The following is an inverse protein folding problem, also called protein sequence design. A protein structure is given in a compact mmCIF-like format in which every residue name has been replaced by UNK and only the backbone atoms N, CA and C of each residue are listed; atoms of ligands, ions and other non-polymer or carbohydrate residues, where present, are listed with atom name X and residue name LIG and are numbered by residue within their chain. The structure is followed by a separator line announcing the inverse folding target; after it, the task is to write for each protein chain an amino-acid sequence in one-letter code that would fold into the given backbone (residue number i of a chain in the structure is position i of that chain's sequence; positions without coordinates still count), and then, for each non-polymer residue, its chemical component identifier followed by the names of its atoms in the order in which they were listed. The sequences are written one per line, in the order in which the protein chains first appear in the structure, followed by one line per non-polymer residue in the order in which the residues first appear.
data_IF_531899648300
#
_entry.id   IF_531899648300
#
_cell.length_a   1.000
_cell.length_b   1.000
_cell.length_c   1.000
_cell.angle_alpha   90.00
_cell.angle_beta   90.00
_cell.angle_gamma   90.00
#
_symmetry.space_group_name_H-M   'P 1'
#
loop_
_entity.id
_entity.type
_entity.pdbx_description
1 polymer ?
#
# COMPACT_ATOMS: atom_id res chain seq x y z
N UNK A 1 12.49 11.65 1.70
CA UNK A 1 11.19 10.77 1.01
C UNK A 1 11.76 10.84 -0.39
N UNK A 2 12.46 9.28 -0.85
CA UNK A 2 12.87 8.79 -2.25
C UNK A 2 12.25 8.93 -3.15
N UNK A 3 12.84 9.22 -4.40
CA UNK A 3 11.50 9.29 -5.74
C UNK A 3 10.65 8.10 -5.98
N UNK A 4 9.31 8.13 -5.18
CA UNK A 4 8.72 6.70 -5.20
C UNK A 4 8.50 6.84 -7.07
N UNK A 5 8.35 5.84 -7.90
CA UNK A 5 7.76 4.97 -8.55
C UNK A 5 6.48 4.78 -8.97
N UNK A 6 5.72 5.44 -9.48
CA UNK A 6 3.89 4.77 -9.48
C UNK A 6 4.12 4.50 -10.48
N UNK A 7 3.28 3.08 -10.79
CA UNK A 7 2.33 2.07 -11.81
C UNK A 7 1.42 1.85 -11.74
N UNK A 8 -0.09 2.08 -13.03
CA UNK A 8 -1.09 1.65 -12.88
C UNK A 8 -0.55 0.30 -13.81
N UNK A 9 -1.39 -0.74 -13.13
CA UNK A 9 -1.35 -2.35 -13.86
C UNK A 9 -3.09 -2.62 -14.23
N UNK A 10 -2.96 -3.52 -15.19
CA UNK A 10 -2.54 -3.35 -16.32
C UNK A 10 -2.27 -1.79 -16.77
N UNK A 11 -1.60 -1.52 -18.27
CA UNK A 11 -1.20 -0.48 -18.28
C UNK A 11 -2.58 0.49 -19.16
N UNK A 12 -2.76 1.37 -19.21
CA UNK A 12 -4.21 1.85 -20.41
C UNK A 12 -4.03 1.24 -21.76
N UNK A 13 -2.72 1.39 -22.34
CA UNK A 13 -2.36 0.82 -23.61
C UNK A 13 -1.52 -0.52 -23.51
N UNK A 14 -1.55 -1.00 -25.21
CA UNK A 14 -0.66 -2.21 -25.15
C UNK A 14 0.62 -1.55 -25.03
N UNK A 15 1.28 -2.69 -24.42
CA UNK A 15 2.68 -1.98 -23.62
C UNK A 15 3.60 -2.69 -25.37
N UNK A 16 4.05 -1.62 -25.39
CA UNK A 16 5.35 -2.63 -26.57
C UNK A 16 6.48 -2.62 -25.81
N UNK A 17 7.53 -3.66 -26.55
CA UNK A 17 8.62 -4.36 -25.47
C UNK A 17 9.92 -4.09 -26.40
N UNK A 18 10.58 -3.39 -25.59
CA UNK A 18 11.54 -2.55 -26.37
C UNK A 18 12.31 -3.60 -26.34
N UNK A 19 13.93 -4.00 -26.91
CA UNK A 19 15.02 -4.96 -27.25
C UNK A 19 15.51 -4.98 -25.92
N UNK A 20 15.97 -5.65 -25.15
CA UNK A 20 16.66 -6.34 -23.82
C UNK A 20 15.53 -5.66 -22.70
N UNK A 21 14.44 -5.57 -22.76
CA UNK A 21 13.73 -5.27 -21.72
C UNK A 21 13.28 -6.81 -20.86
N UNK A 22 13.41 -6.83 -19.78
CA UNK A 22 12.79 -8.35 -18.89
C UNK A 22 11.33 -8.28 -19.22
N UNK A 23 10.88 -9.60 -19.29
CA UNK A 23 9.57 -10.05 -19.50
C UNK A 23 9.29 -11.71 -18.62
N UNK A 24 8.09 -11.65 -17.71
CA UNK A 24 7.71 -12.87 -17.92
C UNK A 24 6.94 -13.31 -18.70
N UNK A 25 6.86 -14.80 -18.79
CA UNK A 25 6.18 -15.11 -20.22
C UNK A 25 5.07 -16.46 -19.42
N UNK A 26 4.00 -15.73 -19.66
CA UNK A 26 2.61 -17.03 -18.99
C UNK A 26 2.91 -18.15 -19.68
N UNK A 27 2.63 -19.30 -18.81
CA UNK A 27 2.04 -20.70 -19.57
C UNK A 27 0.87 -20.58 -19.98
N UNK A 28 0.72 -21.50 -20.94
CA UNK A 28 -0.94 -21.66 -21.98
C UNK A 28 -1.93 -21.96 -20.44
N UNK A 29 -1.55 -23.05 -19.45
CA UNK A 29 -2.73 -23.67 -18.97
C UNK A 29 -2.70 -22.57 -17.98
N UNK A 30 -1.43 -22.65 -17.09
CA UNK A 30 -2.06 -21.43 -15.51
C UNK A 30 -1.24 -20.60 -15.48
N UNK A 31 -1.88 -19.11 -15.91
CA UNK A 31 -1.38 -17.85 -15.89
C UNK A 31 -0.41 -17.29 -14.90
N UNK A 32 -0.53 -17.60 -13.80
CA UNK A 32 0.26 -17.91 -12.62
C UNK A 32 1.97 -18.63 -12.69
N UNK A 33 2.20 -18.93 -13.88
CA UNK A 33 3.08 -20.35 -13.94
C UNK A 33 3.52 -19.71 -14.88
N UNK A 34 5.03 -19.22 -15.06
CA UNK A 34 5.75 -19.11 -16.15
C UNK A 34 7.38 -18.40 -15.98
N UNK A 35 8.12 -18.23 -17.13
CA UNK A 35 9.47 -17.69 -16.95
C UNK A 35 10.15 -16.79 -17.13
N UNK A 36 10.96 -16.17 -16.68
CA UNK A 36 11.60 -14.55 -17.18
C UNK A 36 12.32 -15.03 -18.33
N UNK A 37 12.26 -13.58 -19.10
CA UNK A 37 13.42 -13.85 -20.83
C UNK A 37 13.53 -12.85 -20.77
N UNK A 38 13.86 -12.27 -21.94
CA UNK A 38 14.52 -10.84 -22.21
C UNK A 38 13.89 -11.00 -23.65
N UNK A 39 13.64 -9.87 -23.84
CA UNK A 39 12.84 -9.37 -25.70
C UNK A 39 14.31 -9.17 -26.31
N UNK A 40 14.14 -9.97 -27.26
CA UNK A 40 15.69 -9.98 -28.64
C UNK A 40 15.03 -8.74 -29.48
N UNK A 41 13.54 -9.52 -30.13
CA UNK A 41 13.29 -8.27 -31.35
C UNK A 41 11.71 -8.61 -31.27
N UNK A 42 11.27 -7.59 -32.06
CA UNK A 42 9.75 -8.16 -32.47
C UNK A 42 9.56 -8.37 -34.20
N UNK A 43 8.67 -9.32 -34.58
CA UNK A 43 8.61 -9.25 -35.97
C UNK A 43 7.22 -9.83 -36.34
N UNK A 44 6.40 -9.56 -37.00
CA UNK A 44 4.82 -9.90 -37.31
C UNK A 44 4.26 -9.46 -36.67
N UNK A 45 3.93 -9.01 -35.65
CA UNK A 45 3.00 -8.32 -34.48
C UNK A 45 3.09 -9.92 -33.41
N UNK A 46 4.68 -10.72 -32.72
CA UNK A 46 4.80 -11.16 -32.00
C UNK A 46 6.48 -10.66 -31.57
N UNK A 47 6.78 -10.97 -30.35
CA UNK A 47 8.05 -10.99 -29.73
C UNK A 47 8.83 -12.05 -29.10
N UNK A 48 10.35 -12.03 -30.01
CA UNK A 48 11.14 -13.35 -29.49
C UNK A 48 11.72 -12.72 -28.50
N UNK A 49 11.66 -13.82 -27.66
CA UNK A 49 12.32 -13.58 -26.27
C UNK A 49 13.42 -14.69 -25.85
N UNK A 50 14.28 -14.60 -25.33
CA UNK A 50 15.49 -15.24 -25.24
C UNK A 50 15.00 -15.34 -23.36
N UNK A 51 15.13 -16.94 -23.41
CA UNK A 51 15.13 -17.84 -21.98
C UNK A 51 15.95 -18.47 -21.70
N UNK A 52 16.45 -18.26 -20.27
CA UNK A 52 17.65 -19.04 -19.93
C UNK A 52 17.00 -19.84 -19.30
N UNK A 53 17.69 -21.32 -19.27
CA UNK A 53 17.55 -22.75 -19.49
C UNK A 53 18.02 -22.93 -18.02
N UNK A 54 18.33 -23.10 -17.07
CA UNK A 54 18.90 -23.44 -15.69
C UNK A 54 18.46 -25.09 -15.74
N UNK A 55 19.81 -25.71 -16.40
CA UNK A 55 20.01 -27.45 -16.07
C UNK A 55 21.34 -27.44 -14.65
N UNK A 56 20.89 -28.29 -14.12
CA UNK A 56 22.02 -28.89 -13.20
C UNK A 56 22.86 -29.04 -13.89
N UNK A 57 24.20 -28.29 -13.79
CA UNK A 57 25.96 -28.38 -13.87
C UNK A 57 25.87 -28.25 -15.26
N UNK A 58 25.08 -27.74 -16.43
CA UNK A 58 25.45 -27.35 -17.59
C UNK A 58 25.81 -26.28 -17.78
N UNK A 59 26.54 -25.39 -18.66
CA UNK A 59 26.52 -24.45 -19.80
C UNK A 59 25.04 -24.01 -19.32
N UNK A 60 25.62 -22.57 -19.56
CA UNK A 60 23.74 -21.90 -19.29
C UNK A 60 23.39 -21.56 -20.51
N UNK A 61 22.44 -22.47 -21.11
CA UNK A 61 21.85 -23.01 -22.54
C UNK A 61 20.67 -21.70 -22.52
N UNK A 62 20.52 -21.29 -23.73
CA UNK A 62 19.41 -20.16 -23.62
C UNK A 62 18.69 -21.08 -25.12
N UNK A 63 17.15 -20.54 -24.93
CA UNK A 63 16.94 -20.37 -26.29
C UNK A 63 15.58 -19.72 -26.43
N UNK A 64 15.64 -19.43 -27.96
CA UNK A 64 14.68 -18.54 -28.26
C UNK A 64 13.45 -18.63 -28.68
N UNK A 65 12.02 -18.42 -28.14
CA UNK A 65 10.78 -18.45 -28.30
C UNK A 65 10.66 -17.05 -29.06
N UNK A 66 9.19 -17.52 -29.90
CA UNK A 66 8.00 -16.12 -30.71
C UNK A 66 6.87 -16.27 -29.47
N UNK A 67 6.46 -15.58 -28.89
CA UNK A 67 5.44 -15.22 -28.39
C UNK A 67 4.14 -14.60 -28.68
N UNK A 68 3.07 -14.31 -28.61
CA UNK A 68 2.12 -13.53 -28.38
C UNK A 68 2.15 -12.22 -27.69
N UNK A 69 1.68 -10.70 -27.72
CA UNK A 69 1.90 -9.75 -26.85
C UNK A 69 1.45 -10.14 -25.11
N UNK A 70 -0.07 -10.80 -25.88
CA UNK A 70 -0.50 -11.22 -24.47
C UNK A 70 -0.53 -12.15 -23.38
N UNK A 71 0.58 -12.63 -23.97
CA UNK A 71 1.34 -13.88 -23.12
C UNK A 71 2.36 -13.12 -22.24
N UNK A 72 2.75 -12.03 -22.36
CA UNK A 72 4.43 -11.41 -22.10
C UNK A 72 3.38 -10.44 -20.98
N UNK A 73 4.16 -10.54 -19.33
CA UNK A 73 4.24 -9.35 -18.66
C UNK A 73 5.56 -8.93 -18.66
N UNK A 74 5.80 -7.08 -18.36
CA UNK A 74 6.90 -6.88 -18.46
C UNK A 74 6.96 -7.22 -16.96
N UNK A 75 8.25 -7.18 -16.69
CA UNK A 75 8.96 -6.81 -15.29
C UNK A 75 9.17 -5.09 -15.36
N UNK A 76 8.03 -5.04 -14.23
CA UNK A 76 7.89 -3.29 -14.28
C UNK A 76 8.97 -2.57 -13.40
N UNK A 77 9.59 -3.36 -12.17
CA UNK A 77 10.69 -3.25 -11.39
C UNK A 77 12.23 -2.79 -12.30
N UNK A 78 12.56 -2.14 -11.67
CA UNK A 78 13.85 -1.24 -12.14
C UNK A 78 15.06 -1.71 -10.79
N UNK A 79 16.17 -2.04 -11.20
CA UNK A 79 16.95 -2.34 -10.58
C UNK A 79 17.72 -1.30 -10.04
N UNK A 80 16.90 0.12 -9.84
CA UNK A 80 17.36 0.96 -9.27
C UNK A 80 16.92 1.48 -7.63
N UNK A 81 17.76 2.05 -6.81
CA UNK A 81 17.56 2.27 -5.84
C UNK A 81 16.17 3.79 -5.43
N UNK A 82 14.63 2.95 -4.71
CA UNK A 82 13.72 3.29 -4.45
C UNK A 82 12.78 2.57 -4.72
N UNK A 83 11.56 3.38 -3.89
CA UNK A 83 10.12 2.55 -3.61
C UNK A 83 9.71 2.78 -5.15
N UNK A 84 9.25 1.57 -5.43
CA UNK A 84 7.97 1.23 -6.37
C UNK A 84 6.75 0.73 -6.19
N UNK A 85 5.88 1.18 -6.56
CA UNK A 85 4.37 1.44 -6.44
C UNK A 85 3.45 0.89 -7.39
N UNK A 86 3.29 -0.67 -7.39
CA UNK A 86 2.52 -0.89 -8.82
C UNK A 86 0.71 -1.04 -7.92
N UNK A 87 0.22 -0.17 -8.83
CA UNK A 87 -1.53 -0.41 -8.35
C UNK A 87 -2.11 -1.44 -9.10
N UNK A 88 -3.16 -1.85 -8.71
CA UNK A 88 -4.17 -2.97 -9.88
C UNK A 88 -5.41 -3.31 -8.85
N UNK A 89 -6.52 -3.20 -10.09
CA UNK A 89 -8.25 -3.70 -9.58
C UNK A 89 -8.27 -5.20 -8.71
N UNK A 90 -7.44 -6.06 -9.91
CA UNK A 90 -8.14 -7.52 -9.66
C UNK A 90 -7.34 -8.38 -9.10
N UNK A 91 -7.85 -9.04 -8.29
CA UNK A 91 -7.30 -10.31 -7.57
C UNK A 91 -6.24 -10.62 -9.04
N UNK A 92 -6.87 -11.29 -9.60
CA UNK A 92 -6.14 -12.17 -11.39
C UNK A 92 -4.83 -11.43 -11.51
N UNK A 93 -4.41 -10.05 -11.08
CA UNK A 93 -3.81 -9.28 -11.63
C UNK A 93 -3.16 -9.00 -10.71
N UNK A 94 -3.31 -8.98 -9.58
CA UNK A 94 -2.41 -8.99 -8.44
C UNK A 94 -1.80 -10.58 -7.95
N UNK A 95 -2.41 -11.45 -8.31
CA UNK A 95 -1.53 -12.61 -8.44
C UNK A 95 -0.15 -12.94 -9.65
N UNK A 96 -1.09 -12.11 -10.58
CA UNK A 96 0.16 -12.22 -11.61
C UNK A 96 1.68 -11.80 -11.78
N UNK A 97 1.22 -10.27 -10.88
CA UNK A 97 1.87 -9.35 -10.18
C UNK A 97 3.53 -10.21 -9.60
N UNK A 98 2.67 -11.03 -8.16
CA UNK A 98 3.54 -11.61 -7.27
C UNK A 98 4.26 -13.08 -8.23
N UNK A 99 3.50 -13.51 -9.70
CA UNK A 99 4.38 -14.55 -9.86
C UNK A 99 5.29 -13.67 -11.29
N UNK A 100 5.15 -12.43 -11.08
CA UNK A 100 5.99 -11.86 -12.20
C UNK A 100 7.02 -10.72 -12.01
N UNK A 101 6.77 -10.21 -10.50
CA UNK A 101 8.11 -8.86 -10.25
C UNK A 101 8.45 -9.68 -9.11
N UNK A 102 8.62 -10.60 -8.77
CA UNK A 102 9.05 -11.60 -7.66
C UNK A 102 10.94 -12.09 -8.31
N UNK A 103 11.49 -12.00 -7.31
CA UNK A 103 12.50 -12.95 -7.35
C UNK A 103 12.86 -13.73 -6.18
N UNK A 104 13.70 -15.03 -6.34
CA UNK A 104 13.95 -16.36 -5.40
C UNK A 104 13.93 -15.67 -4.43
N UNK A 105 15.10 -14.53 -3.85
CA UNK A 105 15.31 -14.50 -2.64
C UNK A 105 14.94 -12.84 -1.87
N UNK A 106 13.57 -12.49 -2.35
CA UNK A 106 12.90 -11.20 -1.76
C UNK A 106 12.61 -12.24 -0.30
N UNK A 107 12.07 -11.03 0.51
CA UNK A 107 11.67 -10.85 1.92
C UNK A 107 10.09 -10.64 1.31
N UNK A 108 8.95 -11.27 1.74
CA UNK A 108 7.69 -10.48 1.63
C UNK A 108 6.77 -10.44 2.37
N UNK A 109 6.29 -9.21 2.84
CA UNK A 109 5.10 -9.14 3.63
C UNK A 109 3.48 -9.09 2.84
N UNK A 110 2.77 -9.76 3.03
CA UNK A 110 1.30 -9.98 2.58
C UNK A 110 0.61 -9.23 3.58
N UNK A 111 -0.18 -8.14 3.53
CA UNK A 111 -1.32 -7.62 4.36
C UNK A 111 -2.47 -7.63 3.47
N UNK A 112 -3.37 -8.42 5.03
CA UNK A 112 -4.92 -9.37 4.10
C UNK A 112 -4.33 -10.41 3.58
N UNK A 113 -4.28 -11.54 3.58
CA UNK A 113 -3.39 -12.63 3.29
C UNK A 113 -4.65 -13.86 3.07
N UNK A 114 -5.84 -13.40 3.75
CA UNK A 114 -6.60 -14.59 4.03
C UNK A 114 -6.52 -15.82 4.20
N UNK A 115 -7.07 -16.71 3.19
CA UNK A 115 -6.73 -18.11 3.08
C UNK A 115 -5.28 -18.71 2.47
N UNK A 116 -5.03 -17.83 2.41
CA UNK A 116 -3.52 -17.58 1.32
C UNK A 116 -3.24 -18.29 0.01
N UNK A 117 -4.68 -17.71 -0.72
CA UNK A 117 -4.35 -18.31 -2.18
C UNK A 117 -3.47 -17.27 -2.98
N UNK A 118 -3.57 -16.16 -2.99
CA UNK A 118 -2.40 -15.02 -3.56
C UNK A 118 -0.52 -15.73 -2.67
N UNK A 119 -1.04 -16.09 -1.41
CA UNK A 119 0.38 -15.91 -0.72
C UNK A 119 1.29 -17.68 -1.71
N UNK A 120 -0.05 -18.37 -2.02
CA UNK A 120 0.69 -19.71 -2.88
C UNK A 120 1.45 -19.33 -3.67
N UNK A 121 1.14 -17.91 -4.89
CA UNK A 121 1.91 -17.90 -5.91
C UNK A 121 3.29 -17.39 -5.18
N UNK A 122 2.96 -16.62 -4.23
CA UNK A 122 4.29 -15.59 -3.31
C UNK A 122 5.12 -16.77 -3.46
N UNK A 123 5.35 -17.86 -2.35
CA UNK A 123 5.92 -18.93 -2.15
C UNK A 123 6.48 -19.90 -3.18
N UNK A 124 5.66 -19.72 -4.35
CA UNK A 124 6.23 -20.51 -5.52
C UNK A 124 7.39 -19.59 -5.74
N UNK A 125 7.57 -18.93 -5.75
CA UNK A 125 8.51 -17.24 -6.51
C UNK A 125 9.68 -17.38 -5.58
N UNK A 126 9.71 -16.80 -4.08
CA UNK A 126 10.74 -16.80 -2.77
C UNK A 126 11.08 -17.79 -2.56
N UNK A 127 11.91 -19.36 -3.02
CA UNK A 127 12.23 -20.50 -2.45
C UNK A 127 13.49 -20.27 -1.31
N UNK A 128 14.15 -19.50 -1.43
CA UNK A 128 15.06 -18.74 -1.07
C UNK A 128 15.20 -17.45 -0.18
N UNK A 129 13.71 -16.98 -0.48
CA UNK A 129 13.61 -16.07 0.81
C UNK A 129 12.38 -16.65 1.56
N UNK A 130 11.38 -15.38 2.10
CA UNK A 130 10.14 -15.69 3.01
C UNK A 130 9.31 -15.30 2.77
N UNK A 131 8.46 -15.40 3.29
CA UNK A 131 7.01 -14.90 3.09
C UNK A 131 5.74 -14.94 4.59
N UNK A 132 5.69 -13.58 4.62
CA UNK A 132 5.01 -13.63 5.90
C UNK A 132 3.66 -12.73 5.44
N UNK A 133 2.24 -13.43 5.51
CA UNK A 133 1.05 -13.43 5.51
C UNK A 133 0.43 -12.79 6.86
N UNK A 134 -0.20 -11.60 6.93
CA UNK A 134 -0.75 -10.92 8.46
C UNK A 134 -2.66 -10.73 7.61
N UNK A 135 -3.30 -10.75 8.54
CA UNK A 135 -4.51 -10.80 8.36
C UNK A 135 -5.21 -10.48 9.84
N UNK A 136 -6.54 -9.71 9.65
CA UNK A 136 -7.62 -9.85 10.68
C UNK A 136 -8.07 -10.92 11.46
N UNK A 137 -8.63 -11.95 10.57
CA UNK A 137 -9.37 -13.16 10.70
C UNK A 137 -8.39 -14.03 11.60
N UNK A 138 -8.61 -14.46 12.64
CA UNK A 138 -8.39 -16.10 12.79
C UNK A 138 -8.49 -16.99 12.25
N UNK A 139 -9.46 -17.45 12.02
CA UNK A 139 -10.07 -18.43 11.07
C UNK A 139 -9.29 -19.03 9.60
N UNK A 140 -9.13 -17.12 8.81
CA UNK A 140 -8.39 -16.96 7.38
C UNK A 140 -7.23 -17.49 7.27
N UNK A 141 -6.58 -17.18 9.01
CA UNK A 141 -5.27 -17.82 9.20
C UNK A 141 -4.50 -18.74 9.34
N UNK A 142 -5.76 -19.67 10.27
CA UNK A 142 -5.58 -20.99 10.68
C UNK A 142 -6.13 -21.67 9.32
N UNK A 143 -6.62 -21.12 8.10
CA UNK A 143 -6.74 -22.23 7.30
C UNK A 143 -5.26 -22.01 6.07
N UNK A 144 -4.76 -21.01 6.06
CA UNK A 144 -3.48 -20.73 5.52
C UNK A 144 -2.68 -21.57 6.12
N UNK A 145 -2.25 -21.58 7.55
CA UNK A 145 -1.42 -22.27 7.99
C UNK A 145 -1.97 -23.79 7.86
N UNK A 146 -2.99 -24.07 8.21
CA UNK A 146 -2.78 -25.90 7.73
C UNK A 146 -2.81 -25.72 6.30
N UNK A 147 -3.28 -25.46 5.52
CA UNK A 147 -2.70 -25.28 3.90
C UNK A 147 -1.10 -25.11 3.60
N UNK A 148 -0.35 -24.68 3.90
CA UNK A 148 0.81 -24.06 4.24
C UNK A 148 1.82 -25.30 4.83
N UNK A 149 1.48 -26.05 5.60
CA UNK A 149 2.26 -26.94 6.52
C UNK A 149 1.36 -28.45 5.74
N UNK A 150 0.40 -28.57 4.65
CA UNK A 150 0.37 -30.06 4.45
C UNK A 150 1.08 -29.62 2.95
N UNK A 151 0.81 -28.45 2.24
CA UNK A 151 1.86 -28.26 1.38
C UNK A 151 3.88 -28.19 1.56
N UNK A 152 3.95 -28.47 3.04
CA UNK A 152 5.36 -28.56 3.30
C UNK A 152 6.12 -27.17 3.00
N UNK A 153 5.71 -25.93 3.08
CA UNK A 153 6.21 -24.76 2.73
C UNK A 153 6.53 -24.04 4.36
N UNK A 154 7.76 -24.46 4.82
CA UNK A 154 8.70 -23.86 5.84
C UNK A 154 9.59 -22.52 5.69
N UNK A 155 9.28 -21.53 4.39
CA UNK A 155 9.67 -20.52 4.19
C UNK A 155 8.74 -19.65 4.49
N UNK A 156 7.29 -19.79 5.26
CA UNK A 156 6.03 -19.12 5.13
C UNK A 156 5.99 -19.04 6.41
N UNK A 157 5.24 -17.61 7.00
CA UNK A 157 4.41 -17.59 8.48
C UNK A 157 3.39 -16.69 8.35
N UNK A 158 2.20 -17.31 8.79
CA UNK A 158 1.10 -16.71 9.41
C UNK A 158 0.81 -16.19 10.36
N UNK A 159 0.48 -14.86 10.18
CA UNK A 159 -0.18 -13.57 11.98
C UNK A 159 -1.40 -13.24 12.19
N UNK A 160 -2.25 -13.45 12.95
CA UNK A 160 -3.46 -12.84 12.84
C UNK A 160 -3.01 -11.43 13.91
N UNK A 161 -2.87 -10.38 13.32
CA UNK A 161 -2.33 -9.15 13.12
C UNK A 161 -3.75 -7.98 12.53
N UNK A 162 -4.11 -6.72 13.51
CA UNK A 162 -4.94 -5.48 12.51
C UNK A 162 -3.56 -4.90 12.61
N UNK A 163 -2.97 -4.50 11.38
CA UNK A 163 -1.45 -3.52 11.38
C UNK A 163 -2.33 -1.91 11.47
N UNK A 164 -3.30 -1.74 11.82
CA UNK A 164 -3.53 -0.20 12.26
C UNK A 164 -4.61 -0.54 14.12
N UNK A 165 -5.09 -1.82 14.33
CA UNK A 165 -4.91 -1.52 16.29
C UNK A 165 -3.83 -1.81 16.42
N UNK A 166 -2.63 -2.67 15.91
CA UNK A 166 -1.70 -2.96 16.19
C UNK A 166 -0.11 -3.17 15.79
N UNK A 167 -0.04 -1.94 14.83
CA UNK A 167 0.90 -1.44 14.28
C UNK A 167 3.02 -1.55 14.88
N UNK A 168 2.89 -1.87 15.64
CA UNK A 168 4.11 -2.22 16.75
C UNK A 168 3.75 -3.74 16.61
N UNK A 169 3.30 -4.93 16.99
CA UNK A 169 3.18 -5.53 16.83
C UNK A 169 3.59 -6.05 15.00
N UNK A 170 3.07 -5.60 14.37
CA UNK A 170 3.15 -5.47 12.58
C UNK A 170 4.24 -5.75 12.13
N UNK A 171 4.96 -4.60 12.63
CA UNK A 171 6.81 -4.32 12.93
C UNK A 171 7.70 -5.14 13.04
N UNK A 172 7.07 -5.43 14.46
CA UNK A 172 7.88 -6.78 15.12
C UNK A 172 8.01 -8.08 14.89
N UNK A 173 6.96 -8.56 14.07
CA UNK A 173 6.81 -10.00 12.98
C UNK A 173 7.59 -9.65 12.15
N UNK A 174 7.52 -7.80 11.14
CA UNK A 174 7.94 -8.22 10.02
C UNK A 174 9.75 -8.01 9.98
N UNK A 175 10.03 -7.35 11.73
CA UNK A 175 11.42 -7.08 11.57
C UNK A 175 12.06 -8.55 12.12
N UNK A 176 11.66 -9.16 12.75
CA UNK A 176 12.29 -10.61 13.39
C UNK A 176 12.35 -11.91 12.14
N UNK A 177 11.07 -11.66 10.73
CA UNK A 177 11.62 -12.28 10.18
C UNK A 177 12.53 -11.89 9.03
N UNK A 178 13.03 -11.22 9.54
CA UNK A 178 14.14 -10.88 8.17
C UNK A 178 15.29 -11.29 8.40
N UNK A 179 16.14 -12.09 6.97
CA UNK A 179 17.37 -12.97 7.56
C UNK A 179 18.38 -11.98 8.28
N UNK A 180 19.34 -13.02 8.17
CA UNK A 180 20.29 -12.38 8.98
C UNK A 180 20.99 -11.25 8.44
N UNK A 181 21.24 -10.70 7.11
CA UNK A 181 21.49 -9.68 6.28
C UNK A 181 20.73 -8.64 6.44
N UNK A 182 19.27 -8.60 7.21
CA UNK A 182 18.71 -7.51 7.38
C UNK A 182 18.84 -6.10 6.45
N UNK A 183 18.94 -6.08 5.49
CA UNK A 183 18.87 -5.43 4.11
C UNK A 183 17.54 -5.02 3.57
N UNK A 184 16.63 -4.01 3.57
CA UNK A 184 15.59 -3.99 3.64
C UNK A 184 15.23 -3.99 1.92
N UNK A 185 16.38 -3.53 1.50
CA UNK A 185 16.66 -3.81 0.04
C UNK A 185 15.92 -4.77 -0.86
N UNK A 186 15.68 -5.81 -0.16
CA UNK A 186 15.04 -6.95 -0.99
C UNK A 186 13.34 -7.19 -0.48
N UNK A 187 13.02 -6.24 0.72
CA UNK A 187 11.64 -6.19 0.96
C UNK A 187 10.40 -5.91 0.21
N UNK A 188 9.59 -6.87 -0.32
CA UNK A 188 8.65 -6.41 -1.09
C UNK A 188 7.26 -6.54 -0.28
N UNK A 189 6.03 -5.73 -0.82
CA UNK A 189 4.76 -5.63 0.11
C UNK A 189 4.13 -5.51 -1.04
N UNK A 190 2.94 -6.57 -0.17
CA UNK A 190 1.90 -6.65 -1.17
C UNK A 190 0.43 -6.41 -0.06
N UNK A 191 -0.59 -5.72 -0.52
CA UNK A 191 -1.68 -5.21 0.26
C UNK A 191 -3.03 -5.40 -0.68
N UNK A 192 -3.89 -6.38 0.00
CA UNK A 192 -4.80 -6.78 -0.28
C UNK A 192 -5.97 -6.45 1.04
N UNK A 193 -6.38 -5.22 1.45
CA UNK A 193 -6.99 -5.45 2.68
C UNK A 193 -8.48 -5.35 1.90
N UNK A 194 -9.02 -5.91 0.70
CA UNK A 194 -9.60 -5.60 -0.39
C UNK A 194 -11.19 -6.49 0.29
N UNK A 195 -11.96 -6.13 1.45
CA UNK A 195 -13.05 -5.84 1.59
C UNK A 195 -14.07 -4.74 1.51
N UNK A 196 -14.57 -4.19 2.71
CA UNK A 196 -15.41 -3.11 3.21
C UNK A 196 -14.58 -1.72 3.30
N UNK A 197 -13.20 -2.14 2.40
CA UNK A 197 -12.39 -1.34 3.45
C UNK A 197 -12.40 -0.19 2.29
N UNK A 198 -12.39 0.88 2.35
CA UNK A 198 -12.23 2.22 1.91
C UNK A 198 -10.61 2.82 1.30
N UNK A 199 -10.73 4.00 0.22
CA UNK A 199 -9.45 4.47 -0.11
C UNK A 199 -8.69 4.44 0.85
N UNK A 200 -9.50 5.75 2.50
CA UNK A 200 -8.97 6.12 2.84
C UNK A 200 -7.67 4.93 3.73
N UNK A 201 -8.43 3.94 3.76
CA UNK A 201 -7.59 2.55 4.60
C UNK A 201 -6.36 2.18 4.19
N UNK A 202 -6.41 2.39 2.52
CA UNK A 202 -5.27 1.72 1.72
C UNK A 202 -4.12 3.00 1.77
N UNK A 203 -4.67 4.28 2.09
CA UNK A 203 -3.86 5.26 1.86
C UNK A 203 -2.92 5.16 2.87
N UNK A 204 -3.69 5.21 4.23
CA UNK A 204 -3.48 4.75 5.24
C UNK A 204 -2.00 3.90 5.76
N UNK A 205 -2.76 2.30 5.28
CA UNK A 205 -1.58 1.59 5.25
C UNK A 205 -0.15 1.55 4.30
N UNK A 206 -0.42 2.32 2.83
CA UNK A 206 1.05 2.47 2.28
C UNK A 206 1.58 3.59 2.77
N UNK A 207 0.73 4.52 3.72
CA UNK A 207 1.79 5.50 4.46
C UNK A 207 2.47 4.71 5.46
N UNK A 208 2.00 3.31 6.35
CA UNK A 208 2.63 2.67 7.13
C UNK A 208 3.37 2.28 7.12
N UNK A 209 3.32 1.37 5.64
CA UNK A 209 4.33 0.78 4.48
C UNK A 209 5.82 1.47 4.49
N UNK A 210 5.39 2.90 3.80
CA UNK A 210 6.60 3.64 3.25
C UNK A 210 7.00 3.95 4.41
N UNK A 211 6.74 4.77 5.83
CA UNK A 211 7.34 4.89 6.55
C UNK A 211 8.04 4.19 7.14
N UNK A 212 7.50 3.09 7.90
CA UNK A 212 8.39 2.01 8.67
C UNK A 212 8.86 0.74 7.91
N UNK A 213 8.38 0.61 7.25
CA UNK A 213 9.24 -1.07 6.02
C UNK A 213 9.89 -0.39 5.16
N UNK A 214 10.09 0.55 4.35
CA UNK A 214 11.10 1.16 3.23
C UNK A 214 11.15 0.43 2.30
N UNK A 215 10.24 -0.47 2.18
CA UNK A 215 10.32 -1.88 1.16
C UNK A 215 10.73 -1.17 -0.52
N UNK A 216 11.62 -2.21 -1.46
CA UNK A 216 12.02 -1.50 -2.48
C UNK A 216 10.60 -2.06 -3.48
N UNK A 217 9.65 -2.60 -2.90
CA UNK A 217 8.50 -2.59 -4.43
C UNK A 217 7.39 -3.08 -3.08
N UNK A 218 6.04 -2.14 -3.27
CA UNK A 218 4.46 -2.36 -2.97
C UNK A 218 3.59 -2.89 -3.87
N UNK A 219 2.84 -3.67 -4.22
CA UNK A 219 2.29 -4.17 -4.65
C UNK A 219 0.50 -3.57 -4.18
N UNK A 220 -0.37 -3.73 -4.72
CA UNK A 220 -1.44 -2.73 -4.31
C UNK A 220 -2.72 -3.09 -4.94
N UNK A 221 -3.96 -4.43 -4.25
CA UNK A 221 -4.69 -3.49 -4.89
C UNK A 221 -5.98 -3.30 -3.96
N UNK A 222 -6.20 -2.44 -5.07
CA UNK A 222 -7.19 -1.68 -4.97
C UNK A 222 -7.95 -0.92 -6.02
N UNK A 223 -9.58 -1.56 -6.37
CA UNK A 223 -10.63 -0.83 -7.12
C UNK A 223 -10.76 0.57 -7.19
N UNK A 224 -11.19 0.83 -5.58
CA UNK A 224 -11.12 2.62 -5.00
C UNK A 224 -10.05 3.53 -5.53
N UNK A 225 -8.54 3.28 -5.46
CA UNK A 225 -7.55 3.44 -5.62
C UNK A 225 -7.26 3.87 -7.16
N UNK A 226 -7.87 2.70 -8.41
CA UNK A 226 -7.52 2.42 -9.19
C UNK A 226 -8.32 3.94 -10.07
N UNK A 227 -9.47 3.68 -9.49
CA UNK A 227 -10.80 4.86 -9.84
C UNK A 227 -10.47 6.57 -9.69
N UNK A 228 -9.76 6.64 -8.36
CA UNK A 228 -9.56 7.63 -7.72
C UNK A 228 -8.06 8.15 -9.06
N UNK A 229 -6.96 6.87 -9.23
CA UNK A 229 -6.27 7.41 -10.43
C UNK A 229 -6.91 8.18 -12.03
N UNK A 230 -7.42 7.30 -12.15
CA UNK A 230 -8.37 7.33 -13.37
C UNK A 230 -9.33 8.88 -13.41
N UNK A 231 -9.84 8.87 -12.29
CA UNK A 231 -10.71 10.05 -12.18
C UNK A 231 -9.67 11.38 -11.86
N UNK A 232 -8.53 11.11 -11.48
CA UNK A 232 -7.55 12.34 -11.73
C UNK A 232 -7.08 12.67 -12.99
N UNK A 233 -6.87 11.91 -13.83
CA UNK A 233 -6.10 11.80 -15.11
C UNK A 233 -7.20 12.35 -16.05
N UNK A 234 -8.47 11.93 -16.08
CA UNK A 234 -9.41 12.26 -16.95
C UNK A 234 -10.09 13.81 -17.03
N UNK A 235 -9.81 14.99 -15.90
CA UNK A 235 -10.11 15.84 -16.07
C UNK A 235 -9.63 17.09 -16.65
N UNK A 236 -10.39 17.15 -17.98
CA UNK A 236 -9.76 18.21 -18.60
C UNK A 236 -9.57 19.60 -18.24
N UNK A 237 -8.06 20.35 -18.46
CA UNK A 237 -7.66 22.00 -18.28
C UNK A 237 -8.84 22.26 -19.54
N UNK A 238 -10.41 22.78 -18.73
CA UNK A 238 -10.54 24.05 -18.84
C UNK A 238 -9.55 25.01 -19.44
N UNK A 239 -9.94 24.89 -21.02
CA UNK A 239 -8.76 26.04 -21.14
C UNK A 239 -8.85 27.17 -21.60
N UNK A 240 -10.45 27.37 -20.58
CA UNK A 240 -10.88 29.04 -20.50
C UNK A 240 -10.27 29.84 -19.73
N UNK A 241 -8.40 30.20 -19.60
CA UNK A 241 -8.49 31.41 -18.38
C UNK A 241 -7.47 32.09 -19.26
N UNK A 242 -7.31 32.49 -20.33
CA UNK A 242 -6.29 32.85 -21.63
C UNK A 242 -6.91 34.21 -21.82
N UNK A 243 -8.37 34.90 -21.41
CA UNK A 243 -8.61 36.03 -22.07
C UNK A 243 -9.26 36.77 -20.91
N UNK A 244 -7.91 37.39 -20.39
CA UNK A 244 -8.22 38.60 -19.88
C UNK A 244 -8.24 39.52 -20.53
N UNK A 245 -9.30 40.39 -21.24
CA UNK A 245 -9.26 41.63 -21.75
C UNK A 245 -8.42 42.81 -20.55
N UNK A 246 -7.58 43.18 -21.04
CA UNK A 246 -7.06 44.58 -21.22
C UNK A 246 -8.43 45.61 -20.30
N UNK A 247 -8.65 45.80 -19.38
CA UNK A 247 -9.60 47.02 -19.02
C UNK A 247 -8.82 47.87 -18.02
N UNK A 248 -8.46 49.02 -18.27
CA UNK A 248 -7.54 49.75 -17.84
C UNK A 248 -8.12 50.65 -16.88
N UNK A 249 -9.05 50.58 -15.58
CA UNK A 249 -9.18 51.77 -14.67
C UNK A 249 -8.91 50.99 -13.60
N UNK A 250 -7.60 52.41 -12.70
CA UNK A 250 -7.33 52.91 -11.69
C UNK A 250 -8.85 52.77 -10.42
N UNK A 251 -7.99 52.38 -9.29
CA UNK A 251 -8.11 52.77 -7.89
C UNK A 251 -7.87 52.62 -6.94
N UNK A 252 -6.50 52.99 -6.08
CA UNK A 252 -6.26 52.65 -5.26
C UNK A 252 -6.96 51.71 -3.55
N UNK A 253 -6.65 50.50 -3.67
CA UNK A 253 -6.85 50.18 -1.96
C UNK A 253 -5.99 49.04 -1.78
N UNK A 254 -4.66 49.46 -0.49
CA UNK A 254 -4.18 48.27 -0.39
C UNK A 254 -4.80 47.50 0.90
N UNK A 255 -5.37 46.02 0.64
CA UNK A 255 -5.73 45.35 1.42
C UNK A 255 -4.13 44.06 0.90
N UNK A 256 -3.69 43.80 1.71
CA UNK A 256 -2.57 42.78 1.56
C UNK A 256 -3.68 41.23 2.17
N UNK A 257 -4.47 41.37 0.64
CA UNK A 257 -4.68 39.72 0.33
C UNK A 257 -3.67 38.71 0.12
N UNK A 258 -3.41 38.00 0.72
CA UNK A 258 -2.00 36.97 0.36
C UNK A 258 -2.63 35.55 -0.64
N UNK A 259 -3.03 36.15 -1.68
CA UNK A 259 -3.12 35.61 -3.08
C UNK A 259 -2.03 34.26 -2.92
N UNK A 260 -2.32 33.33 -2.20
CA UNK A 260 -1.73 32.38 -2.54
C UNK A 260 -1.87 31.51 -3.97
N UNK A 261 -0.55 31.63 -4.61
CA UNK A 261 -0.60 31.42 -6.14
C UNK A 261 -0.31 29.79 -6.20
N UNK A 262 -1.69 29.39 -6.02
CA UNK A 262 -1.97 27.92 -6.37
C UNK A 262 -0.86 28.03 -7.61
N UNK A 263 0.17 27.20 -7.22
CA UNK A 263 1.08 26.32 -8.33
C UNK A 263 0.48 25.64 -8.59
N UNK A 264 0.00 25.63 -9.72
CA UNK A 264 -1.06 24.88 -10.82
C UNK A 264 -0.04 23.09 -10.57
N UNK A 265 -0.63 22.41 -9.58
CA UNK A 265 0.31 21.11 -9.73
C UNK A 265 0.50 20.31 -10.44
N UNK A 266 1.29 20.30 -10.94
CA UNK A 266 1.73 19.67 -11.99
C UNK A 266 0.78 18.54 -12.47
N UNK A 267 -0.55 18.72 -13.61
CA UNK A 267 -1.34 17.26 -13.36
C UNK A 267 -0.79 16.02 -13.53
N UNK A 268 -1.53 14.89 -12.87
CA UNK A 268 -1.27 13.86 -12.86
C UNK A 268 -1.61 13.15 -14.21
N UNK A 269 -0.73 12.43 -14.86
CA UNK A 269 -0.86 11.48 -16.12
C UNK A 269 -0.12 10.15 -16.06
N UNK A 270 -1.07 9.25 -16.91
CA UNK A 270 -0.37 8.14 -16.94
C UNK A 270 0.39 8.09 -18.34
N UNK A 271 0.73 7.61 -18.47
CA UNK A 271 2.02 7.32 -19.69
C UNK A 271 1.38 5.76 -20.15
N UNK A 272 1.94 5.60 -21.82
CA UNK A 272 0.95 4.51 -22.37
C UNK A 272 1.57 3.21 -21.82
N UNK A 273 2.85 3.08 -20.92
CA UNK A 273 3.72 1.67 -19.69
C UNK A 273 2.96 1.88 -18.29
N UNK A 274 1.91 2.55 -18.39
CA UNK A 274 1.22 2.53 -16.92
C UNK A 274 1.98 3.85 -16.03
N UNK A 275 3.09 4.11 -16.04
CA UNK A 275 3.74 4.89 -15.36
C UNK A 275 3.06 6.03 -15.02
N UNK A 276 2.79 6.56 -13.47
CA UNK A 276 2.17 7.15 -12.93
C UNK A 276 2.89 8.94 -13.10
N UNK A 277 2.91 9.55 -14.05
CA UNK A 277 3.64 10.95 -14.25
C UNK A 277 3.42 12.21 -12.58
N UNK A 278 4.45 12.34 -11.81
CA UNK A 278 3.93 12.81 -10.68
C UNK A 278 2.73 12.19 -9.62
N UNK A 279 2.95 10.66 -9.62
CA UNK A 279 2.27 9.98 -8.89
C UNK A 279 2.39 9.81 -7.01
N UNK A 280 4.17 10.71 -7.09
CA UNK A 280 4.27 11.05 -5.45
C UNK A 280 3.51 11.95 -4.92
N UNK A 281 3.54 13.12 -5.56
CA UNK A 281 2.84 14.50 -5.40
C UNK A 281 1.22 14.07 -5.29
N UNK A 282 0.79 13.37 -6.03
CA UNK A 282 -0.62 13.04 -6.17
C UNK A 282 -0.79 12.60 -5.23
N UNK A 283 -0.09 11.55 -4.58
CA UNK A 283 -0.22 10.37 -3.22
C UNK A 283 0.17 11.37 -2.39
N UNK A 284 0.60 11.98 -1.78
CA UNK A 284 0.90 13.33 -0.65
C UNK A 284 -0.40 13.69 -1.02
N UNK A 285 -0.93 14.52 -1.88
CA UNK A 285 -2.62 15.59 -2.11
C UNK A 285 -3.34 14.15 -1.62
N UNK A 286 -3.58 13.15 -1.83
CA UNK A 286 -4.40 12.10 -1.55
C UNK A 286 -4.36 11.99 -0.04
N UNK A 287 -3.17 11.86 0.45
CA UNK A 287 -2.74 11.30 1.94
C UNK A 287 -2.71 12.81 2.87
N UNK A 288 -3.18 13.87 2.63
CA UNK A 288 -3.42 14.85 3.20
C UNK A 288 -4.49 15.18 3.34
N UNK A 289 -5.34 14.75 2.19
CA UNK A 289 -7.18 15.12 1.85
C UNK A 289 -7.30 13.99 2.85
N UNK A 290 -6.67 12.61 3.00
CA UNK A 290 -7.05 11.73 4.27
C UNK A 290 -7.19 12.50 5.83
N UNK A 291 -5.92 12.96 5.81
CA UNK A 291 -5.48 13.24 7.16
C UNK A 291 -6.46 14.63 7.30
N UNK A 292 -6.68 15.66 6.71
CA UNK A 292 -7.76 16.46 7.12
C UNK A 292 -9.02 16.12 6.98
N UNK A 293 -9.57 14.98 6.34
CA UNK A 293 -11.34 14.18 6.57
C UNK A 293 -11.06 13.61 7.87
N UNK A 294 -9.60 13.00 8.66
CA UNK A 294 -9.96 12.11 9.75
C UNK A 294 -9.81 13.67 10.84
N UNK A 295 -9.54 14.85 10.45
CA UNK A 295 -8.89 15.67 11.42
C UNK A 295 -10.52 16.28 11.54
N UNK A 296 -11.04 16.30 10.80
CA UNK A 296 -12.73 16.81 10.67
C UNK A 296 -13.42 15.66 11.26
N UNK A 297 -13.41 14.70 11.11
CA UNK A 297 -14.15 13.43 12.04
C UNK A 297 -13.84 12.87 13.35
N UNK A 298 -12.63 13.43 13.58
CA UNK A 298 -12.21 13.41 15.24
C UNK A 298 -13.39 14.06 16.23
N UNK A 299 -13.84 15.16 15.38
CA UNK A 299 -14.57 15.90 16.32
C UNK A 299 -16.12 15.06 16.80
N UNK A 300 -15.85 13.99 16.28
CA UNK A 300 -17.24 12.52 16.35
C UNK A 300 -16.44 11.75 17.28
N UNK A 301 -16.76 11.82 18.73
CA UNK A 301 -16.42 10.37 19.84
C UNK A 301 -16.72 9.32 19.63
N UNK A 302 -15.88 8.29 18.86
CA UNK A 302 -15.91 7.01 18.99
C UNK A 302 -17.08 6.29 19.82
N UNK A 303 -17.37 6.76 21.18
CA UNK A 303 -18.78 6.52 21.49
C UNK A 303 -19.22 7.66 21.64
N UNK A 304 -20.99 7.58 21.20
CA UNK A 304 -21.65 8.95 21.27
C UNK A 304 -22.32 8.74 22.30
N UNK A 305 -21.39 8.38 23.10
CA UNK A 305 -22.10 8.19 25.19
C UNK A 305 -20.70 7.95 25.72
N UNK A 306 -20.17 8.69 27.11
CA UNK A 306 -19.06 7.85 27.58
C UNK A 306 -19.20 6.49 28.15
N UNK A 307 -21.03 6.03 28.64
CA UNK A 307 -21.37 4.93 29.45
C UNK A 307 -21.00 3.67 28.23
N UNK A 308 -21.11 4.19 26.95
CA UNK A 308 -21.09 2.79 26.08
C UNK A 308 -19.31 2.35 25.49
N UNK A 309 -18.49 3.62 26.19
CA UNK A 309 -16.64 2.97 26.10
C UNK A 309 -16.94 2.21 27.37
N UNK A 310 -16.05 0.79 26.98
CA UNK A 310 -15.46 0.07 28.03
C UNK A 310 -14.67 0.14 29.04
N UNK A 311 -14.77 -0.56 30.24
CA UNK A 311 -13.83 0.16 31.16
C UNK A 311 -12.29 0.04 30.63
N UNK A 312 -11.74 0.98 31.25
CA UNK A 312 -10.18 1.44 31.11
C UNK A 312 -9.38 1.86 32.66
N UNK A 313 -8.58 0.74 32.58
CA UNK A 313 -7.84 0.89 33.97
C UNK A 313 -6.69 1.70 34.14
N UNK A 314 -6.08 3.16 35.05
CA UNK A 314 -5.27 3.74 34.60
C UNK A 314 -4.19 2.95 34.74
N UNK A 315 -2.99 3.46 34.08
CA UNK A 315 -1.62 2.78 33.62
C UNK A 315 -0.57 2.71 34.93
N UNK A 316 -0.88 4.32 36.04
CA UNK A 316 0.01 4.01 37.45
C UNK A 316 -0.39 2.94 38.06
N UNK A 317 -1.75 2.58 38.53
CA UNK A 317 -1.83 1.68 39.62
C UNK A 317 -2.67 0.47 39.07
N UNK A 318 -2.71 -0.04 37.97
CA UNK A 318 -4.09 -1.28 37.57
C UNK A 318 -5.11 -1.51 37.84
N UNK A 319 -5.39 -0.35 38.75
CA UNK A 319 -6.74 -0.29 39.97
C UNK A 319 -7.73 0.47 39.46
N UNK A 320 -7.51 2.41 39.43
CA UNK A 320 -8.02 2.91 39.33
C UNK A 320 -8.69 3.07 38.11
N UNK A 321 -10.16 3.19 37.46
CA UNK A 321 -10.50 3.09 36.32
C UNK A 321 -10.54 4.69 36.00
N UNK A 322 -9.65 5.05 34.36
CA UNK A 322 -10.22 6.09 33.86
C UNK A 322 -11.15 6.77 33.66
N UNK A 323 -12.12 8.16 33.55
CA UNK A 323 -12.73 8.67 33.75
C UNK A 323 -13.37 8.42 32.24
N UNK A 324 -14.32 8.00 32.08
CA UNK A 324 -15.00 7.92 30.64
C UNK A 324 -16.07 8.93 30.55
N UNK A 325 -16.40 9.83 31.43
CA UNK A 325 -17.12 11.10 31.04
C UNK A 325 -16.27 12.16 31.34
N UNK A 326 -14.63 12.53 31.53
CA UNK A 326 -14.22 13.21 31.49
C UNK A 326 -13.10 13.42 30.24
N UNK A 327 -13.16 12.03 29.47
CA UNK A 327 -12.82 11.42 28.34
C UNK A 327 -13.33 11.81 27.07
N UNK A 328 -14.26 11.42 27.32
CA UNK A 328 -15.44 11.56 26.11
C UNK A 328 -16.80 12.54 26.28
N UNK A 329 -16.73 13.00 27.35
CA UNK A 329 -18.47 13.62 26.92
C UNK A 329 -17.90 15.45 26.52
N UNK A 330 -18.76 16.04 26.05
CA UNK A 330 -18.30 17.53 25.80
C UNK A 330 -18.08 18.23 26.57
N UNK A 331 -18.49 18.35 27.97
CA UNK A 331 -18.00 18.87 29.08
C UNK A 331 -17.63 18.45 29.60
N UNK A 332 -17.05 17.56 29.96
CA UNK A 332 -16.01 16.40 30.77
C UNK A 332 -16.99 16.15 31.60
N UNK A 333 -16.01 15.93 33.01
CA UNK A 333 -17.06 14.93 34.03
C UNK A 333 -17.57 16.09 35.24
N UNK A 334 -18.82 16.18 35.25
CA UNK A 334 -19.38 16.97 36.45
C UNK A 334 -18.87 17.17 37.61
N UNK A 335 -18.23 15.75 38.25
CA UNK A 335 -17.84 15.78 39.49
C UNK A 335 -16.31 16.72 39.46
N UNK A 336 -15.94 16.79 38.66
CA UNK A 336 -14.40 17.92 38.74
C UNK A 336 -13.46 17.39 39.48
N UNK A 337 -13.04 17.74 40.79
CA UNK A 337 -11.89 17.21 41.27
C UNK A 337 -12.39 16.57 42.72
N UNK A 338 -13.86 16.26 42.60
CA UNK A 338 -14.22 14.65 43.63
C UNK A 338 -14.54 13.87 43.04
N UNK A 339 -13.63 13.89 41.61
CA UNK A 339 -14.25 12.20 41.07
C UNK A 339 -12.93 11.57 41.21
N UNK A 340 -13.16 10.57 41.87
CA UNK A 340 -12.39 9.04 42.68
C UNK A 340 -11.73 8.58 41.35
N UNK A 341 -11.74 8.99 40.08
CA UNK A 341 -11.01 8.57 38.94
C UNK A 341 -9.87 8.90 38.21
N UNK A 342 -9.09 8.56 36.96
CA UNK A 342 -8.64 8.82 36.51
C UNK A 342 -9.11 9.71 35.64
N UNK A 343 -8.29 11.50 35.58
CA UNK A 343 -8.55 12.36 34.78
C UNK A 343 -7.23 12.74 34.09
N UNK A 344 -6.32 12.14 34.26
CA UNK A 344 -4.88 11.91 33.83
C UNK A 344 -4.88 11.64 32.51
N UNK A 345 -4.92 10.34 32.06
CA UNK A 345 -4.53 9.80 31.20
C UNK A 345 -6.26 9.74 30.16
N UNK A 346 -5.62 9.66 29.54
CA UNK A 346 -6.39 9.18 28.00
C UNK A 346 -6.75 7.89 28.12
N UNK A 347 -8.34 8.13 28.19
CA UNK A 347 -9.17 6.45 28.17
C UNK A 347 -9.15 5.20 27.14
N UNK A 348 -8.66 5.81 25.70
CA UNK A 348 -8.22 5.19 24.29
C UNK A 348 -6.90 4.73 24.50
N UNK A 349 -5.77 5.57 24.70
CA UNK A 349 -4.53 5.49 24.81
C UNK A 349 -3.27 5.15 25.66
N UNK A 350 -4.30 5.42 27.09
CA UNK A 350 -3.46 5.16 28.27
C UNK A 350 -2.69 6.33 28.66
N UNK A 351 -2.10 7.43 27.25
CA UNK A 351 -0.97 8.54 27.56
C UNK A 351 -1.69 9.61 28.49
N UNK A 352 -0.82 10.48 29.33
CA UNK A 352 -1.63 11.40 29.66
C UNK A 352 -1.74 12.90 28.93
N UNK A 353 -2.29 13.83 29.01
CA UNK A 353 -2.17 15.20 28.62
C UNK A 353 -3.12 15.39 27.34
N UNK A 354 -3.77 14.48 27.23
CA UNK A 354 -5.06 14.45 26.31
C UNK A 354 -6.13 13.96 26.34
N UNK A 355 -7.41 14.33 25.86
CA UNK A 355 -8.85 13.47 26.28
C UNK A 355 -8.86 12.56 25.04
N UNK A 356 -9.88 11.12 25.61
CA UNK A 356 -9.71 10.59 24.53
C UNK A 356 -10.24 11.08 23.57
N UNK A 357 -11.44 11.74 22.91
CA UNK A 357 -11.94 12.53 22.39
C UNK A 357 -10.87 13.22 21.29
N UNK A 358 -9.65 14.16 22.05
CA UNK A 358 -8.94 14.62 21.51
C UNK A 358 -7.36 13.33 21.14
N UNK A 359 -7.71 12.40 21.00
CA UNK A 359 -6.52 11.39 20.73
C UNK A 359 -6.20 10.87 19.99
N UNK A 360 -5.03 11.20 19.13
CA UNK A 360 -4.55 11.27 17.65
C UNK A 360 -4.09 9.43 17.83
N UNK A 361 -3.86 8.97 18.33
CA UNK A 361 -3.81 7.53 18.74
C UNK A 361 -5.07 6.71 18.25
N UNK A 362 -6.12 7.19 18.77
CA UNK A 362 -7.78 6.87 18.09
C UNK A 362 -7.25 6.87 16.30
N UNK A 363 -6.92 6.82 15.88
CA UNK A 363 -6.82 7.08 13.98
C UNK A 363 -6.46 5.88 13.93
#
# INVERSE_FOLDING_TARGET
MSNAKWILYPSPQPISYAKDTKVFIKTKSRREKGRIGTVVNQKDGRILVQIPITKPNSDSAVYQASHAPKRLVPILTSDKNGLEVIVTRTTSHYRLLAASQLISTDYVLEIGCSNGEASLVIANYVEKGSLIGIDVSTEMIQQAQEKFRDLGKSNVSFHVVDPFGDPKRALEIVTNHKGPNNSNDRLVVFIDIGGNRDLESVVKMLHWVETKLNPRLCIIKSEAMVDQIQQDTSTPVSEDSTSFKHESTNVNHQSQESTSKRRKLDQVRIEPCGTIVNGKEWYQGLLQKVKNQIALSIHKPRFSHPKKAPLSLSPLDQKTPICRYHNYHKDGCSKGNECDLDHVHCHYCLEPGHKAKDCIKSL
#
